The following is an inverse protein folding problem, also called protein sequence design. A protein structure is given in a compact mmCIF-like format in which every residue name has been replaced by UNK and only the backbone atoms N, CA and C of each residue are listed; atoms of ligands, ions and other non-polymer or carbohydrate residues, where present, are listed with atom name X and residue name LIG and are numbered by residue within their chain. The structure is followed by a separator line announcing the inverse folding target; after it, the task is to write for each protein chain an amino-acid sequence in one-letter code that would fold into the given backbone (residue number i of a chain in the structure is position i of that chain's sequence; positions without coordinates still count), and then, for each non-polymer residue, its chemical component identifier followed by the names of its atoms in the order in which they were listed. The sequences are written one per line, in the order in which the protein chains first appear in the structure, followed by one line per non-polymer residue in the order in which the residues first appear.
data_IF_518845552930
#
_entry.id   IF_518845552930
#
_cell.length_a   1.000
_cell.length_b   1.000
_cell.length_c   1.000
_cell.angle_alpha   90.00
_cell.angle_beta   90.00
_cell.angle_gamma   90.00
#
_symmetry.space_group_name_H-M   'P 1'
#
loop_
_entity.id
_entity.type
_entity.pdbx_description
1 polymer ?
#
# COMPACT_ATOMS: atom_id res chain seq x y z
N UNK A 1 -7.07 -28.54 -4.30
CA UNK A 1 -6.76 -27.09 -4.44
C UNK A 1 -7.43 -26.67 -5.36
N UNK A 2 -7.90 -26.03 -5.86
CA UNK A 2 -8.40 -24.82 -6.53
C UNK A 2 -7.55 -24.16 -7.26
N UNK A 3 -7.38 -24.48 -8.78
CA UNK A 3 -6.61 -23.39 -9.67
C UNK A 3 -7.22 -21.87 -9.83
N UNK A 4 -6.33 -20.96 -9.73
CA UNK A 4 -6.44 -19.71 -9.81
C UNK A 4 -7.05 -18.80 -11.53
N UNK A 5 -7.67 -18.00 -11.67
CA UNK A 5 -7.83 -17.70 -12.83
C UNK A 5 -7.05 -16.24 -13.14
N UNK A 6 -7.33 -16.46 -14.07
CA UNK A 6 -6.15 -15.23 -15.11
C UNK A 6 -4.50 -15.70 -15.21
N UNK A 7 -3.46 -14.35 -15.47
CA UNK A 7 -2.63 -14.49 -15.75
C UNK A 7 -1.47 -13.56 -14.91
N UNK A 8 -2.60 -12.53 -14.01
CA UNK A 8 -1.88 -11.42 -13.27
C UNK A 8 -1.84 -12.11 -12.00
N UNK A 9 -0.81 -11.44 -11.41
CA UNK A 9 -0.61 -12.10 -9.95
C UNK A 9 -0.18 -10.49 -9.14
N UNK A 10 -0.30 -10.75 -7.64
CA UNK A 10 -0.11 -9.79 -6.89
C UNK A 10 1.23 -9.19 -6.69
N UNK A 11 2.18 -8.48 -6.13
CA UNK A 11 3.06 -8.04 -5.87
C UNK A 11 3.58 -7.11 -5.39
N UNK A 12 4.86 -6.99 -4.48
CA UNK A 12 4.64 -5.24 -3.65
C UNK A 12 4.41 -4.16 -4.17
N UNK A 13 3.74 -3.41 -3.39
CA UNK A 13 3.41 -2.73 -2.12
C UNK A 13 1.70 -3.35 -2.00
N UNK A 14 0.98 -3.87 -2.87
CA UNK A 14 -0.27 -4.25 -2.70
C UNK A 14 -0.68 -4.71 -2.17
N UNK A 15 -2.04 -4.35 -1.86
CA UNK A 15 -2.79 -5.18 -0.72
C UNK A 15 -3.78 -6.40 -0.94
N UNK A 16 -3.55 -7.49 -0.65
CA UNK A 16 -4.28 -8.63 -0.84
C UNK A 16 -5.59 -8.86 0.04
N UNK A 17 -6.40 -9.52 -0.39
CA UNK A 17 -7.73 -9.88 0.48
C UNK A 17 -7.55 -11.35 0.05
N UNK A 18 -7.69 -12.10 1.15
CA UNK A 18 -7.44 -13.53 1.28
C UNK A 18 -8.51 -14.18 2.30
N UNK A 19 -8.98 -15.41 2.26
CA UNK A 19 -9.15 -16.53 3.53
C UNK A 19 -7.88 -17.19 3.58
N UNK A 20 -7.99 -17.08 5.41
CA UNK A 20 -6.92 -17.56 5.93
C UNK A 20 -6.54 -18.71 7.36
N UNK A 21 -5.97 -19.74 7.26
CA UNK A 21 -5.73 -20.54 8.27
C UNK A 21 -4.12 -20.90 8.32
N UNK A 22 -4.24 -21.46 9.67
CA UNK A 22 -2.54 -21.23 10.26
C UNK A 22 -2.42 -22.48 11.16
N UNK A 23 -1.66 -23.48 10.94
CA UNK A 23 -1.62 -24.54 11.99
C UNK A 23 0.09 -24.74 11.56
N UNK A 24 0.31 -25.42 13.12
CA UNK A 24 1.81 -25.95 13.06
C UNK A 24 2.21 -27.79 12.96
N UNK A 25 3.33 -28.02 12.56
CA UNK A 25 3.59 -29.69 12.40
C UNK A 25 2.95 -30.13 13.06
N UNK A 26 2.49 -29.60 14.18
CA UNK A 26 2.12 -30.67 15.67
C UNK A 26 0.69 -30.55 15.52
N UNK A 27 -0.35 -29.85 14.90
CA UNK A 27 -1.69 -29.76 14.31
C UNK A 27 -1.86 -28.11 15.61
N UNK A 28 -1.01 -27.44 16.11
CA UNK A 28 -1.37 -26.37 16.78
C UNK A 28 -1.96 -25.52 16.24
N UNK A 29 -3.70 -24.97 15.93
CA UNK A 29 -3.75 -23.81 15.69
C UNK A 29 -3.47 -22.84 16.30
N UNK A 30 -2.42 -21.91 15.54
CA UNK A 30 -2.15 -20.42 15.68
C UNK A 30 -2.86 -19.23 15.07
N UNK A 31 -3.61 -19.67 14.17
CA UNK A 31 -4.50 -18.27 13.06
C UNK A 31 -6.00 -19.40 12.82
N UNK A 32 -6.80 -19.31 13.64
CA UNK A 32 -8.17 -20.32 13.39
C UNK A 32 -8.74 -19.45 11.86
N UNK A 33 -9.77 -20.05 10.81
CA UNK A 33 -10.05 -19.65 9.86
C UNK A 33 -10.53 -18.10 10.40
N UNK A 34 -10.30 -17.41 9.34
CA UNK A 34 -10.19 -15.98 9.21
C UNK A 34 -10.37 -16.00 7.27
N UNK A 35 -11.79 -14.97 7.70
CA UNK A 35 -12.94 -14.41 6.31
C UNK A 35 -12.29 -13.06 5.48
N UNK A 36 -11.64 -12.90 4.63
CA UNK A 36 -11.93 -11.51 3.93
C UNK A 36 -10.87 -10.63 4.67
N UNK A 37 -9.94 -11.39 5.35
CA UNK A 37 -8.65 -10.28 6.10
C UNK A 37 -7.70 -10.11 5.28
N UNK A 38 -7.56 -8.63 5.04
CA UNK A 38 -6.39 -7.83 4.40
C UNK A 38 -5.09 -7.59 4.46
N UNK A 39 -4.10 -8.28 4.03
CA UNK A 39 -2.59 -7.62 4.33
C UNK A 39 -1.95 -7.46 3.36
N UNK A 40 -0.98 -6.29 3.34
CA UNK A 40 0.39 -5.30 2.25
C UNK A 40 1.10 -6.70 2.26
N UNK A 41 1.60 -6.72 1.21
CA UNK A 41 2.78 -7.84 0.55
C UNK A 41 4.07 -6.61 0.88
N UNK A 42 5.36 -7.48 1.55
CA UNK A 42 5.97 -7.05 1.79
C UNK A 42 5.90 -6.65 3.58
N UNK A 43 4.48 -6.53 3.89
CA UNK A 43 4.88 -5.96 5.29
C UNK A 43 5.60 -6.83 6.18
N UNK A 44 6.96 -6.22 6.91
CA UNK A 44 8.15 -6.93 7.77
C UNK A 44 7.49 -7.43 8.90
N UNK A 45 6.22 -7.02 9.05
CA UNK A 45 5.36 -7.34 10.54
C UNK A 45 5.23 -9.17 10.41
N UNK A 46 4.76 -9.49 9.03
CA UNK A 46 4.79 -10.69 8.62
C UNK A 46 5.33 -12.15 8.49
N UNK A 47 5.85 -12.89 7.95
CA UNK A 47 6.16 -14.46 7.69
C UNK A 47 6.78 -13.76 6.50
N UNK A 48 7.89 -13.60 6.13
CA UNK A 48 8.23 -12.94 4.37
C UNK A 48 8.15 -14.45 3.58
N UNK A 49 8.30 -15.55 4.08
CA UNK A 49 7.63 -16.94 3.23
C UNK A 49 6.05 -17.08 2.86
N UNK A 50 5.05 -16.07 3.93
CA UNK A 50 3.57 -16.63 3.30
C UNK A 50 3.53 -15.31 2.50
N UNK A 51 4.07 -14.30 2.38
CA UNK A 51 3.65 -12.93 1.13
C UNK A 51 4.42 -13.09 0.26
N UNK A 52 5.42 -14.02 0.34
CA UNK A 52 6.64 -14.52 -1.00
C UNK A 52 5.78 -15.68 -1.58
N UNK A 53 5.10 -16.34 -1.16
CA UNK A 53 3.96 -17.36 -1.57
C UNK A 53 2.85 -16.82 -2.12
N UNK A 54 2.36 -15.66 -1.85
CA UNK A 54 0.89 -14.89 -2.26
C UNK A 54 1.22 -14.32 -3.56
N UNK A 55 2.63 -14.03 -3.53
CA UNK A 55 2.61 -13.01 -4.71
C UNK A 55 2.87 -13.92 -6.15
N UNK A 56 3.01 -15.12 -5.81
CA UNK A 56 2.95 -15.98 -6.85
C UNK A 56 1.50 -16.99 -7.17
N UNK A 57 0.45 -16.63 -6.66
CA UNK A 57 -0.84 -17.13 -6.46
C UNK A 57 -1.69 -16.36 -7.28
N UNK A 58 -2.57 -16.90 -7.95
CA UNK A 58 -3.76 -16.12 -9.06
C UNK A 58 -4.87 -15.60 -8.13
N UNK A 59 -5.57 -15.13 -8.67
CA UNK A 59 -7.06 -14.46 -8.31
C UNK A 59 -7.90 -15.83 -7.91
N UNK A 60 -8.69 -15.86 -7.03
CA UNK A 60 -9.22 -17.08 -6.70
C UNK A 60 -8.76 -18.81 -6.10
N UNK A 61 -6.87 -18.64 -6.09
CA UNK A 61 -6.67 -19.61 -6.10
C UNK A 61 -6.23 -19.97 -5.02
N UNK A 62 -6.57 -21.78 -4.22
CA UNK A 62 -6.34 -22.51 -2.90
C UNK A 62 -4.88 -22.74 -2.95
N UNK A 63 -4.51 -22.47 -1.75
CA UNK A 63 -2.84 -23.11 -1.58
C UNK A 63 -2.36 -23.86 -0.47
N UNK A 64 -1.66 -24.09 0.09
CA UNK A 64 -1.09 -24.32 0.78
C UNK A 64 0.49 -24.40 1.01
N UNK A 65 0.64 -23.41 1.74
CA UNK A 65 2.10 -22.77 2.32
C UNK A 65 2.66 -23.58 3.54
N UNK A 66 4.36 -23.88 3.12
CA UNK A 66 4.86 -24.52 4.13
C UNK A 66 5.98 -23.84 4.46
N UNK A 67 6.03 -23.15 5.57
CA UNK A 67 7.37 -22.37 6.01
C UNK A 67 8.04 -23.21 7.35
N UNK A 68 9.52 -23.70 6.72
CA UNK A 68 10.17 -24.10 7.40
C UNK A 68 10.42 -23.33 8.67
N UNK A 69 11.06 -23.66 9.78
CA UNK A 69 11.60 -22.71 10.77
C UNK A 69 12.66 -21.84 9.94
N UNK A 70 12.93 -20.35 10.86
CA UNK A 70 14.02 -19.85 10.30
C UNK A 70 13.82 -18.33 9.40
N UNK A 71 14.56 -17.59 8.83
CA UNK A 71 14.40 -16.57 8.13
C UNK A 71 13.22 -15.82 7.61
N UNK A 72 12.51 -16.61 7.24
CA UNK A 72 11.00 -16.64 6.28
C UNK A 72 9.89 -16.88 7.43
N UNK A 73 10.54 -17.56 7.95
CA UNK A 73 8.91 -17.80 8.98
C UNK A 73 9.33 -16.55 10.30
N UNK A 74 8.86 -17.17 12.03
CA UNK A 74 8.55 -16.38 13.34
C UNK A 74 9.99 -16.63 13.42
N UNK A 75 11.22 -17.06 13.04
CA UNK A 75 12.60 -17.35 14.00
C UNK A 75 13.36 -16.90 13.62
N UNK A 76 12.89 -15.84 12.66
CA UNK A 76 14.14 -14.37 11.43
C UNK A 76 15.01 -13.89 12.81
N UNK A 77 16.19 -13.63 12.23
CA UNK A 77 17.10 -12.55 13.11
C UNK A 77 16.63 -11.00 12.73
N UNK A 78 16.70 -10.89 11.55
CA UNK A 78 16.36 -9.28 11.17
C UNK A 78 15.17 -9.30 11.40
N UNK A 79 14.51 -7.95 12.00
CA UNK A 79 13.45 -7.22 12.13
C UNK A 79 13.00 -8.24 12.66
N UNK A 80 13.21 -8.87 13.98
CA UNK A 80 12.66 -9.90 15.05
C UNK A 80 11.60 -9.17 15.48
N UNK A 81 12.12 -7.62 16.25
CA UNK A 81 11.31 -6.69 17.22
C UNK A 81 9.92 -6.30 16.41
N UNK A 82 9.64 -6.11 15.25
CA UNK A 82 8.48 -5.44 14.26
C UNK A 82 7.49 -6.58 14.37
N UNK A 83 7.82 -8.39 14.47
CA UNK A 83 6.96 -9.12 14.29
C UNK A 83 5.71 -8.82 14.66
N UNK A 84 4.28 -9.22 13.80
CA UNK A 84 3.17 -9.10 14.77
C UNK A 84 2.76 -10.71 14.66
N UNK A 85 2.63 -11.65 15.87
CA UNK A 85 2.21 -12.31 16.27
C UNK A 85 0.60 -12.63 16.05
N UNK A 86 0.43 -13.76 16.04
CA UNK A 86 -1.11 -14.41 15.83
C UNK A 86 -1.65 -13.89 17.25
N UNK A 87 -2.98 -13.43 17.29
CA UNK A 87 -3.82 -12.76 18.45
C UNK A 87 -3.82 -14.32 19.87
N UNK A 88 -3.53 -15.40 19.32
CA UNK A 88 -3.95 -16.94 20.29
C UNK A 88 -2.37 -16.89 20.92
N UNK A 89 -1.33 -15.79 20.25
CA UNK A 89 -0.02 -16.37 20.66
C UNK A 89 0.63 -15.64 21.12
N UNK A 90 0.19 -14.19 20.85
CA UNK A 90 0.80 -12.73 21.24
C UNK A 90 1.35 -12.98 23.22
N UNK A 91 0.92 -13.06 23.42
CA UNK A 91 1.01 -12.92 25.19
C UNK A 91 1.11 -14.71 25.52
N UNK A 92 1.61 -15.45 25.17
CA UNK A 92 2.57 -16.86 25.68
C UNK A 92 3.63 -17.54 24.60
N UNK A 93 4.65 -17.04 25.53
CA UNK A 93 5.97 -17.29 24.91
C UNK A 93 6.28 -19.00 24.52
N UNK A 94 5.77 -20.04 25.50
CA UNK A 94 6.04 -21.24 24.90
C UNK A 94 5.58 -21.39 23.41
N UNK A 95 4.08 -20.45 23.49
CA UNK A 95 3.71 -20.82 21.85
C UNK A 95 4.27 -20.08 20.98
N UNK A 96 4.75 -18.92 21.68
CA UNK A 96 6.22 -18.34 20.52
C UNK A 96 7.17 -19.00 19.84
N UNK A 97 7.46 -19.53 21.13
CA UNK A 97 8.78 -20.64 21.02
C UNK A 97 8.31 -21.98 19.73
N UNK A 98 7.31 -22.61 19.75
CA UNK A 98 6.80 -23.82 19.32
C UNK A 98 6.94 -22.81 17.66
N UNK A 99 6.13 -22.03 17.12
CA UNK A 99 5.86 -20.99 15.97
C UNK A 99 7.42 -20.51 15.22
N UNK A 100 8.58 -20.35 16.55
CA UNK A 100 10.06 -20.46 15.53
C UNK A 100 10.28 -21.84 15.94
N UNK A 101 9.91 -22.80 16.15
CA UNK A 101 10.67 -23.84 16.21
C UNK A 101 10.27 -25.03 15.46
N UNK A 102 8.62 -24.84 15.00
CA UNK A 102 8.17 -25.79 14.40
C UNK A 102 7.71 -25.55 12.84
N UNK A 103 7.49 -26.91 11.90
CA UNK A 103 7.30 -26.23 10.29
C UNK A 103 5.56 -25.61 10.67
N UNK A 104 5.56 -24.70 9.61
CA UNK A 104 4.32 -23.63 10.01
C UNK A 104 3.25 -24.07 8.41
N UNK A 105 2.30 -23.76 8.41
CA UNK A 105 1.24 -24.25 7.43
C UNK A 105 0.45 -23.24 7.54
N UNK A 106 0.17 -22.82 6.41
CA UNK A 106 -1.17 -22.02 6.12
C UNK A 106 -2.01 -21.94 4.97
N UNK A 107 -3.18 -22.19 5.10
CA UNK A 107 -4.14 -22.68 3.69
C UNK A 107 -4.79 -21.59 3.29
N UNK A 108 -4.19 -20.90 2.14
CA UNK A 108 -5.09 -19.98 1.76
C UNK A 108 -5.60 -19.74 0.50
N UNK A 109 -6.81 -19.11 0.83
CA UNK A 109 -7.39 -18.31 -0.72
C UNK A 109 -7.09 -16.95 -0.81
N UNK A 110 -6.51 -16.71 -2.15
CA UNK A 110 -6.52 -15.34 -2.82
C UNK A 110 -7.30 -14.48 -3.32
N UNK A 111 -8.29 -14.04 -2.98
CA UNK A 111 -9.56 -13.46 -3.05
C UNK A 111 -9.70 -12.46 -4.10
N UNK A 112 -8.70 -11.38 -3.86
CA UNK A 112 -8.37 -9.66 -4.62
C UNK A 112 -7.46 -9.44 -3.91
N UNK A 113 -6.80 -8.50 -4.89
CA UNK A 113 -5.72 -7.24 -3.94
C UNK A 113 -5.73 -6.08 -4.84
N UNK A 114 -5.66 -5.02 -4.44
CA UNK A 114 -5.79 -3.17 -4.55
C UNK A 114 -4.10 -3.15 -5.02
N UNK A 115 -3.98 -2.92 -6.56
CA UNK A 115 -2.90 -2.49 -6.99
C UNK A 115 -2.03 -1.06 -6.38
N UNK A 116 -1.37 -1.45 -5.83
CA UNK A 116 -0.28 -0.37 -5.74
C UNK A 116 1.18 0.16 -6.09
N UNK A 117 1.29 1.51 -5.99
CA UNK A 117 2.77 1.50 -5.74
C UNK A 117 3.47 2.81 -4.88
N UNK A 118 4.49 2.48 -4.36
CA UNK A 118 5.34 3.14 -3.67
C UNK A 118 6.56 4.32 -4.69
N UNK A 119 6.05 5.86 -4.56
CA UNK A 119 6.65 6.49 -5.59
C UNK A 119 7.59 6.85 -5.17
N UNK A 120 8.02 6.80 -4.43
CA UNK A 120 9.43 7.18 -3.96
C UNK A 120 10.40 5.78 -3.39
N UNK A 121 9.62 5.02 -3.05
CA UNK A 121 10.32 3.67 -2.68
C UNK A 121 10.43 3.44 -1.08
N UNK A 122 9.85 4.42 -0.44
CA UNK A 122 10.64 4.86 0.95
C UNK A 122 9.03 4.32 1.96
N UNK A 123 8.12 4.83 1.07
CA UNK A 123 6.65 4.51 2.00
C UNK A 123 5.81 5.67 2.18
N UNK A 124 6.78 6.88 1.62
CA UNK A 124 5.87 8.27 1.91
C UNK A 124 4.80 8.79 1.07
N UNK A 125 5.01 7.85 -0.39
CA UNK A 125 4.17 8.47 -0.87
C UNK A 125 3.74 6.96 -1.74
N UNK A 126 2.42 6.64 -0.99
CA UNK A 126 2.28 5.58 -1.72
C UNK A 126 0.57 5.64 -2.59
N UNK A 127 0.54 5.33 -3.85
CA UNK A 127 -0.80 5.46 -4.58
C UNK A 127 -1.06 4.01 -4.94
N UNK A 128 -2.17 4.02 -4.68
CA UNK A 128 -3.40 2.87 -4.73
C UNK A 128 -4.32 2.71 -6.27
N UNK A 129 -4.14 2.18 -7.12
CA UNK A 129 -4.69 2.13 -8.42
C UNK A 129 -6.20 1.97 -8.74
N UNK A 130 -7.34 2.52 -8.76
CA UNK A 130 -8.83 2.22 -9.21
C UNK A 130 -8.90 1.75 -10.57
N UNK A 131 -7.88 2.58 -11.24
CA UNK A 131 -7.76 2.11 -12.54
C UNK A 131 -6.67 2.23 -13.31
N UNK A 132 -5.92 0.87 -13.65
CA UNK A 132 -4.89 1.02 -14.18
C UNK A 132 -4.86 1.78 -15.66
N UNK A 133 -4.22 2.59 -16.24
CA UNK A 133 -3.79 2.93 -17.34
C UNK A 133 -3.59 1.79 -18.25
N UNK A 134 -4.40 1.00 -19.37
CA UNK A 134 -3.22 0.26 -20.17
C UNK A 134 -2.34 0.62 -21.39
N UNK A 135 -2.12 1.99 -21.33
CA UNK A 135 -1.14 2.58 -22.55
C UNK A 135 0.11 2.86 -21.97
N UNK A 136 1.25 3.60 -22.46
CA UNK A 136 2.89 3.24 -22.13
C UNK A 136 2.55 5.50 -22.23
N UNK A 137 1.57 5.73 -22.63
CA UNK A 137 1.22 7.05 -22.70
C UNK A 137 1.57 8.26 -21.71
N UNK A 138 2.70 8.57 -21.25
CA UNK A 138 2.93 9.58 -20.69
C UNK A 138 2.64 10.81 -20.88
N UNK A 139 2.56 12.27 -20.41
CA UNK A 139 3.03 13.16 -20.89
C UNK A 139 3.79 14.22 -20.11
N UNK A 140 4.58 14.71 -21.29
CA UNK A 140 5.83 15.42 -21.23
C UNK A 140 5.59 16.68 -20.28
N UNK A 141 7.33 17.10 -20.04
CA UNK A 141 7.06 18.50 -19.10
C UNK A 141 6.83 20.13 -19.56
N UNK A 142 6.12 19.98 -20.76
CA UNK A 142 5.13 20.66 -21.96
C UNK A 142 3.83 21.11 -21.71
N UNK A 143 3.32 19.77 -21.33
CA UNK A 143 2.26 19.49 -22.02
C UNK A 143 1.06 20.07 -20.88
N UNK A 144 0.02 20.52 -21.34
CA UNK A 144 -1.21 21.00 -20.67
C UNK A 144 -2.33 19.56 -20.29
N UNK A 145 -2.49 19.16 -19.04
CA UNK A 145 -3.32 18.07 -18.99
C UNK A 145 -4.89 18.31 -17.84
N UNK A 146 -5.67 17.35 -18.24
CA UNK A 146 -7.20 18.09 -17.23
C UNK A 146 -7.01 16.36 -16.68
N UNK A 147 -7.44 17.12 -15.55
CA UNK A 147 -7.48 16.17 -14.49
C UNK A 147 -8.83 16.19 -13.67
N UNK A 148 -9.78 15.70 -12.81
CA UNK A 148 -10.65 15.97 -12.03
C UNK A 148 -9.38 15.46 -10.69
N UNK A 149 -10.03 16.33 -9.62
CA UNK A 149 -8.99 15.96 -8.24
C UNK A 149 -9.78 16.26 -6.89
N UNK A 150 -9.49 15.80 -5.83
CA UNK A 150 -9.64 15.88 -4.56
C UNK A 150 -8.44 15.49 -3.64
N UNK A 151 -8.42 16.90 -3.10
CA UNK A 151 -7.54 16.82 -2.05
C UNK A 151 -8.31 16.75 -0.54
N UNK A 152 -7.94 15.68 0.36
CA UNK A 152 -8.53 15.14 1.75
C UNK A 152 -7.68 15.20 2.54
N UNK A 153 -7.96 15.54 3.60
CA UNK A 153 -6.85 15.59 4.83
C UNK A 153 -7.56 14.06 5.56
N UNK A 154 -6.96 13.37 5.99
CA UNK A 154 -6.70 11.78 6.62
C UNK A 154 -6.80 12.36 8.35
N UNK A 155 -7.47 12.49 9.15
CA UNK A 155 -7.10 12.64 10.61
C UNK A 155 -6.55 11.30 11.16
N UNK A 156 -6.22 11.53 12.29
CA UNK A 156 -5.72 10.17 13.35
C UNK A 156 -6.70 8.91 13.18
N UNK A 157 -7.64 9.02 13.21
CA UNK A 157 -8.53 8.19 13.05
C UNK A 157 -8.87 7.77 11.36
N UNK A 158 -8.26 8.12 10.40
CA UNK A 158 -8.38 7.96 8.63
C UNK A 158 -9.82 8.33 8.37
N UNK A 159 -10.44 9.14 9.49
CA UNK A 159 -11.33 10.32 8.85
C UNK A 159 -11.22 11.24 7.67
N UNK A 160 -12.04 11.14 6.33
CA UNK A 160 -12.03 12.27 5.51
C UNK A 160 -12.48 13.26 5.62
N UNK A 161 -11.93 14.55 5.51
CA UNK A 161 -12.10 15.61 5.25
C UNK A 161 -11.54 16.49 3.92
N UNK A 162 -12.11 16.25 2.89
CA UNK A 162 -12.31 17.27 1.77
C UNK A 162 -11.36 18.84 1.86
N UNK A 163 -11.17 19.01 1.72
CA UNK A 163 -10.02 20.31 1.51
C UNK A 163 -10.43 20.93 -0.08
N UNK A 164 -9.66 20.72 -1.03
CA UNK A 164 -9.85 21.26 -2.06
C UNK A 164 -10.15 20.30 -2.95
N UNK A 165 -11.39 20.53 -4.34
CA UNK A 165 -11.38 19.57 -5.07
C UNK A 165 -11.94 20.41 -6.45
N UNK A 166 -12.28 19.96 -7.93
CA UNK A 166 -12.38 20.34 -8.83
C UNK A 166 -12.33 19.07 -10.12
N UNK A 167 -13.26 19.68 -10.89
CA UNK A 167 -13.09 18.88 -12.48
C UNK A 167 -13.33 19.36 -13.75
N UNK A 168 -12.55 18.86 -14.57
CA UNK A 168 -12.35 19.29 -15.53
C UNK A 168 -11.10 20.80 -15.49
N UNK A 169 -9.87 20.43 -14.43
CA UNK A 169 -9.24 21.17 -14.51
C UNK A 169 -7.97 21.65 -15.34
N UNK A 170 -7.29 22.25 -16.37
CA UNK A 170 -6.66 22.34 -16.50
C UNK A 170 -5.33 22.75 -16.04
N UNK A 171 -4.29 22.12 -16.24
CA UNK A 171 -3.12 21.72 -15.50
C UNK A 171 -1.88 21.86 -16.64
N UNK A 172 -1.20 22.89 -16.51
CA UNK A 172 0.16 22.97 -17.34
C UNK A 172 1.04 22.47 -16.47
N UNK A 173 1.89 21.53 -16.84
CA UNK A 173 2.98 21.12 -16.55
C UNK A 173 4.26 21.95 -17.18
N UNK A 174 4.11 23.24 -17.25
CA UNK A 174 4.99 23.79 -17.95
C UNK A 174 5.95 24.02 -16.36
N UNK A 175 7.24 23.61 -16.33
CA UNK A 175 8.55 24.14 -15.54
C UNK A 175 7.97 23.66 -14.34
N UNK A 176 7.27 22.67 -14.03
CA UNK A 176 7.11 22.11 -12.66
C UNK A 176 8.87 21.89 -11.29
N UNK A 177 10.11 22.18 -12.16
CA UNK A 177 11.01 22.06 -11.55
C UNK A 177 10.81 23.77 -10.45
N UNK A 178 10.47 24.92 -10.71
CA UNK A 178 9.62 25.94 -10.26
C UNK A 178 8.79 25.23 -9.18
N UNK A 179 7.76 23.88 -9.35
CA UNK A 179 6.99 24.10 -8.13
C UNK A 179 7.50 24.29 -6.89
N UNK A 180 8.82 24.34 -6.40
CA UNK A 180 9.11 24.48 -5.37
C UNK A 180 9.04 25.58 -4.48
N UNK A 181 9.34 26.73 -5.68
CA UNK A 181 9.20 28.15 -5.23
C UNK A 181 7.64 28.66 -5.73
N UNK A 182 7.04 28.13 -5.69
CA UNK A 182 5.58 28.47 -6.47
C UNK A 182 4.89 29.38 -5.00
N UNK A 183 4.54 30.33 -5.31
CA UNK A 183 3.67 31.06 -4.45
C UNK A 183 2.94 30.63 -3.64
N UNK A 184 2.21 31.49 -2.57
CA UNK A 184 1.27 30.64 -1.74
C UNK A 184 -0.11 30.46 -2.16
N UNK A 185 -0.55 31.25 -3.21
CA UNK A 185 -1.70 31.24 -4.50
C UNK A 185 -1.76 30.10 -5.15
N UNK A 186 -0.68 29.26 -5.72
CA UNK A 186 -0.78 28.39 -6.21
C UNK A 186 -1.89 27.26 -5.74
N UNK A 187 -3.03 26.55 -6.70
CA UNK A 187 -3.76 25.73 -6.29
C UNK A 187 -2.83 24.40 -5.82
N UNK A 188 -1.55 23.78 -6.80
CA UNK A 188 -1.45 22.74 -6.57
C UNK A 188 0.08 22.61 -5.60
N UNK A 189 0.24 21.99 -5.20
CA UNK A 189 1.51 21.57 -4.13
C UNK A 189 2.54 21.20 -4.61
N UNK A 190 4.02 20.92 -4.19
CA UNK A 190 4.87 19.73 -4.59
C UNK A 190 4.74 18.81 -4.79
N UNK A 191 4.19 17.97 -3.43
CA UNK A 191 3.86 17.12 -3.18
C UNK A 191 3.11 16.31 -4.02
N UNK A 192 1.52 17.63 -4.75
CA UNK A 192 0.94 16.58 -5.70
C UNK A 192 1.51 16.64 -7.11
N UNK A 193 2.66 17.69 -7.86
CA UNK A 193 3.54 17.72 -9.30
C UNK A 193 4.20 16.35 -9.04
N UNK A 194 4.73 15.98 -8.15
CA UNK A 194 5.03 14.35 -7.90
C UNK A 194 4.15 12.99 -7.79
N UNK A 195 2.80 13.23 -7.74
CA UNK A 195 1.54 12.44 -7.96
C UNK A 195 1.50 12.54 -9.31
N UNK A 196 1.06 13.28 -9.90
CA UNK A 196 0.80 13.57 -11.27
C UNK A 196 1.94 13.01 -12.19
N UNK A 197 3.42 12.96 -12.04
CA UNK A 197 4.11 12.86 -12.83
C UNK A 197 4.45 11.46 -12.85
N UNK A 198 3.85 10.78 -11.56
CA UNK A 198 3.86 9.30 -11.58
C UNK A 198 2.83 8.91 -12.44
N UNK A 199 1.76 9.39 -12.93
CA UNK A 199 0.51 9.43 -13.79
C UNK A 199 1.04 8.86 -15.05
N UNK A 200 -0.05 8.03 -15.58
CA UNK A 200 -0.64 7.75 -17.03
C UNK A 200 -1.60 8.02 -17.49
N UNK A 201 -1.63 8.53 -18.69
CA UNK A 201 -3.44 8.66 -19.09
C UNK A 201 -4.40 7.72 -19.14
N UNK A 202 -5.59 8.28 -19.05
CA UNK A 202 -6.48 7.34 -18.09
C UNK A 202 -6.21 6.83 -16.89
N UNK A 203 -5.62 7.00 -16.59
CA UNK A 203 -5.36 6.47 -14.88
C UNK A 203 -6.51 7.10 -13.59
N UNK A 204 -6.79 6.28 -13.25
CA UNK A 204 -7.42 6.62 -12.06
C UNK A 204 -6.85 6.37 -10.60
N UNK A 205 -6.72 7.19 -9.40
CA UNK A 205 -5.96 6.77 -8.46
C UNK A 205 -5.99 8.01 -7.15
N UNK A 206 -5.91 7.08 -5.78
CA UNK A 206 -5.48 8.02 -4.91
C UNK A 206 -4.24 7.70 -4.28
N UNK A 207 -3.62 8.67 -3.95
CA UNK A 207 -2.24 8.85 -3.53
C UNK A 207 -2.21 9.23 -1.95
N UNK A 208 -1.93 8.87 -1.05
CA UNK A 208 -1.50 8.93 0.60
C UNK A 208 -0.37 9.21 0.49
N UNK A 209 -0.21 10.37 1.31
CA UNK A 209 0.87 11.23 1.24
C UNK A 209 1.62 11.58 2.89
N UNK A 210 2.20 10.78 3.56
CA UNK A 210 2.96 10.72 4.73
C UNK A 210 3.60 12.42 4.97
N UNK A 211 2.89 12.67 6.38
CA UNK A 211 3.09 14.04 7.09
C UNK A 211 4.71 13.98 6.69
N UNK A 212 5.48 13.34 7.61
CA UNK A 212 7.13 13.18 7.59
C UNK A 212 7.29 13.64 5.74
N UNK A 213 7.24 13.48 5.02
CA UNK A 213 7.21 13.42 3.63
C UNK A 213 7.02 15.13 3.53
N UNK A 214 5.66 15.91 3.58
CA UNK A 214 5.41 17.24 3.60
C UNK A 214 6.18 17.88 4.60
N UNK A 215 6.41 17.35 5.73
CA UNK A 215 7.32 18.05 6.31
C UNK A 215 9.04 18.51 5.95
N UNK A 216 9.47 17.61 5.49
CA UNK A 216 10.83 17.61 4.80
C UNK A 216 10.68 18.02 2.95
N UNK A 217 9.84 17.84 2.27
CA UNK A 217 9.71 18.23 1.10
C UNK A 217 8.80 19.19 0.74
N UNK A 218 7.35 19.50 1.92
CA UNK A 218 6.38 20.94 1.20
C UNK A 218 5.87 21.14 2.05
N UNK A 219 6.78 21.95 3.60
CA UNK A 219 6.26 22.37 4.46
C UNK A 219 5.20 23.15 4.19
N UNK A 220 5.11 23.85 2.89
CA UNK A 220 3.95 24.79 2.29
C UNK A 220 2.47 24.63 2.42
N UNK A 221 2.46 23.04 2.11
CA UNK A 221 1.25 22.19 2.38
C UNK A 221 0.51 22.02 3.73
N UNK A 222 1.44 22.05 4.71
CA UNK A 222 0.96 21.88 6.36
C UNK A 222 0.70 22.69 6.29
N UNK A 223 0.76 24.16 6.02
CA UNK A 223 0.47 25.81 6.47
C UNK A 223 -0.76 25.54 5.89
N UNK A 224 -0.74 25.46 4.37
CA UNK A 224 -1.72 25.90 3.30
C UNK A 224 -3.16 24.75 4.07
N UNK A 225 -2.86 23.63 4.22
CA UNK A 225 -3.85 22.43 4.74
C UNK A 225 -3.94 22.28 5.95
N UNK A 226 -3.71 23.29 7.10
CA UNK A 226 -3.79 23.19 8.41
C UNK A 226 -3.51 21.74 8.49
N UNK A 227 -2.03 20.98 8.93
CA UNK A 227 -2.30 19.78 8.93
C UNK A 227 -1.52 19.47 10.50
N UNK A 228 -1.82 18.59 11.34
CA UNK A 228 -1.37 18.19 12.59
C UNK A 228 -0.05 16.72 12.09
N UNK A 229 0.77 16.60 12.98
CA UNK A 229 2.00 15.52 12.92
C UNK A 229 1.29 14.31 12.72
N UNK A 230 -0.29 13.75 12.95
CA UNK A 230 -0.54 13.02 12.88
C UNK A 230 -1.41 12.75 11.26
N UNK A 231 -1.78 14.06 11.08
CA UNK A 231 -2.91 14.05 9.81
C UNK A 231 -1.67 13.07 8.64
N UNK A 232 -2.56 12.88 7.23
CA UNK A 232 -2.44 12.38 6.25
C UNK A 232 -2.83 13.12 5.24
N UNK A 233 -1.93 13.54 4.05
CA UNK A 233 -3.00 14.23 2.96
C UNK A 233 -2.82 12.91 1.98
N UNK A 234 -4.40 13.23 1.29
CA UNK A 234 -4.37 12.12 -0.11
C UNK A 234 -5.07 12.72 -0.93
N UNK A 235 -4.70 12.55 -1.93
CA UNK A 235 -5.24 13.20 -3.32
C UNK A 235 -5.48 12.25 -4.57
N UNK A 236 -6.86 12.03 -4.40
CA UNK A 236 -7.62 11.73 -5.17
C UNK A 236 -7.59 12.36 -6.83
N UNK A 237 -6.91 11.32 -7.92
CA UNK A 237 -7.06 12.40 -9.36
C UNK A 237 -7.40 10.63 -10.06
N UNK A 238 -7.99 11.76 -11.12
CA UNK A 238 -8.66 11.07 -12.83
C UNK A 238 -7.87 11.58 -13.80
N UNK A 239 -7.13 11.59 -14.40
CA UNK A 239 -6.17 11.80 -15.39
C UNK A 239 -7.11 11.57 -16.71
N UNK A 240 -7.62 12.59 -17.63
CA UNK A 240 -7.96 12.26 -18.93
C UNK A 240 -7.51 12.81 -20.05
#
# INVERSE_FOLDING_TARGET
MKVGEGLEKPGKPYIVTVHAYGYTSSNFVFLPLIKNITMTLGDLRLPTGLWKSIEHMKKNECGKIWIKPGEHGFARTKNSDVIQWPELVKDNEELKNKLKTEDIFYEIELLDWIVRSDILGNGQLIKNYETVSQGYDRWGDWDDIIIDYSIIRLDDKSQKHIIDQATDENVSMMDHTKWKDIDYDSKFTFAMAKVLKSMKLDEVSNTVIQYSYLKDQDPKAIQKYELNEQDRLMIDINFK
#
